data_IF_377513440162
#
_entry.id   IF_377513440162
#
_cell.length_a   1.000
_cell.length_b   1.000
_cell.length_c   1.000
_cell.angle_alpha   90.00
_cell.angle_beta   90.00
_cell.angle_gamma   90.00
#
_symmetry.space_group_name_H-M   'P 1'
#
loop_
_entity.id
_entity.type
_entity.pdbx_description
1 polymer ?
#
# COMPACT_ATOMS: atom_id res chain seq x y z
N UNK A 1 10.16 11.20 29.82
CA UNK A 1 9.07 11.54 29.80
C UNK A 1 8.68 10.76 28.02
N UNK A 2 7.40 10.33 28.21
CA UNK A 2 7.11 9.38 26.82
C UNK A 2 7.51 9.65 25.77
N UNK A 3 8.11 9.35 24.72
CA UNK A 3 8.63 9.81 23.57
C UNK A 3 7.55 9.00 22.08
N UNK A 4 6.54 8.76 22.66
CA UNK A 4 5.57 8.64 21.67
C UNK A 4 5.21 9.37 21.04
N UNK A 5 5.26 9.24 19.66
CA UNK A 5 5.00 10.36 18.86
C UNK A 5 3.29 10.35 18.70
N UNK A 6 3.79 12.43 18.74
CA UNK A 6 2.15 12.52 18.83
C UNK A 6 0.94 12.19 17.47
N UNK A 7 0.03 11.84 17.55
CA UNK A 7 -0.48 11.32 16.49
C UNK A 7 -1.57 12.91 16.02
N UNK A 8 -1.50 12.89 14.98
CA UNK A 8 -2.40 14.25 14.74
C UNK A 8 -4.01 13.50 13.95
N UNK A 9 -5.09 14.35 14.07
CA UNK A 9 -6.29 13.92 13.04
C UNK A 9 -6.18 14.43 11.81
N UNK A 10 -5.14 14.37 10.83
CA UNK A 10 -4.80 14.55 9.41
C UNK A 10 -6.18 14.16 8.64
N UNK A 11 -6.05 13.01 9.27
CA UNK A 11 -7.85 12.44 8.08
C UNK A 11 -8.58 12.35 8.86
N UNK A 12 -9.07 13.80 9.61
CA UNK A 12 -10.61 13.85 10.80
C UNK A 12 -11.36 14.05 9.25
N UNK A 13 -12.64 12.93 9.62
CA UNK A 13 -13.76 13.14 8.61
C UNK A 13 -13.66 12.41 7.09
N UNK A 14 -12.06 11.96 7.21
CA UNK A 14 -12.05 11.43 5.78
C UNK A 14 -12.42 9.48 5.71
N UNK A 15 -12.34 9.36 4.39
CA UNK A 15 -13.08 7.91 4.46
C UNK A 15 -11.69 7.37 3.53
N UNK A 16 -11.36 6.42 4.67
CA UNK A 16 -10.28 5.66 3.60
C UNK A 16 -10.27 4.18 3.12
N UNK A 17 -10.26 3.73 2.15
CA UNK A 17 -10.20 2.25 2.24
C UNK A 17 -8.64 1.99 1.81
N UNK A 18 -8.37 0.59 2.14
CA UNK A 18 -7.09 -0.08 2.31
C UNK A 18 -7.27 -1.58 1.51
N UNK A 19 -6.33 -1.58 0.39
CA UNK A 19 -6.83 -3.11 -0.31
C UNK A 19 -5.47 -3.61 0.70
N UNK A 20 -5.85 -5.43 0.97
CA UNK A 20 -4.84 -6.36 1.50
C UNK A 20 -4.90 -5.36 3.28
N UNK A 21 -5.68 -5.11 3.83
CA UNK A 21 -5.68 -4.46 4.91
C UNK A 21 -5.72 -5.89 6.02
N UNK A 22 -5.78 -7.07 6.11
CA UNK A 22 -6.20 -7.72 6.59
C UNK A 22 -4.50 -7.85 7.38
N UNK A 23 -3.37 -7.64 6.68
CA UNK A 23 -2.02 -8.55 7.09
C UNK A 23 -1.02 -7.39 7.31
N UNK A 24 0.04 -7.49 7.60
CA UNK A 24 1.35 -7.08 7.28
C UNK A 24 1.35 -5.67 7.33
N UNK A 25 1.66 -4.87 6.24
CA UNK A 25 1.71 -3.40 6.15
C UNK A 25 0.33 -2.72 5.76
N UNK A 26 -0.50 -3.26 5.15
CA UNK A 26 -2.11 -2.84 4.89
C UNK A 26 -2.89 -3.20 6.04
N UNK A 27 -2.48 -3.73 7.39
CA UNK A 27 -3.55 -3.53 8.72
C UNK A 27 -2.75 -2.40 9.06
N UNK A 28 -1.54 -1.61 9.44
CA UNK A 28 -0.88 -1.00 9.39
C UNK A 28 -1.13 0.53 8.95
N UNK A 29 -1.11 0.46 7.90
CA UNK A 29 -1.62 1.22 7.05
C UNK A 29 -2.67 2.03 7.54
N UNK A 30 -3.97 0.89 7.63
CA UNK A 30 -5.44 0.95 7.92
C UNK A 30 -5.78 1.25 9.43
N UNK A 31 -5.08 1.38 10.29
CA UNK A 31 -4.86 1.35 12.15
C UNK A 31 -4.44 1.89 11.83
N UNK A 32 -3.22 3.08 11.54
CA UNK A 32 -2.74 4.36 11.39
C UNK A 32 -3.67 5.24 10.88
N UNK A 33 -4.59 5.25 9.82
CA UNK A 33 -5.50 5.89 9.05
C UNK A 33 -6.69 6.23 10.08
N UNK A 34 -6.98 5.19 11.00
CA UNK A 34 -8.28 5.73 11.85
C UNK A 34 -7.67 6.18 13.18
N UNK A 35 -6.25 6.21 13.70
CA UNK A 35 -5.96 6.96 14.83
C UNK A 35 -5.56 8.63 14.06
N UNK A 36 -5.65 8.52 12.84
CA UNK A 36 -5.66 9.92 12.29
C UNK A 36 -7.26 10.37 12.21
N UNK A 37 -7.62 9.99 12.19
CA UNK A 37 -9.90 10.60 12.54
C UNK A 37 -10.04 9.51 11.18
N UNK A 38 -9.54 8.71 10.79
CA UNK A 38 -10.59 8.51 8.98
C UNK A 38 -11.60 7.55 9.57
N UNK A 39 -12.69 6.85 8.67
CA UNK A 39 -13.72 5.70 8.73
C UNK A 39 -12.81 5.10 7.33
N UNK A 40 -12.65 4.05 7.77
CA UNK A 40 -11.75 3.17 7.18
C UNK A 40 -12.52 2.01 6.37
N UNK A 41 -12.62 1.76 5.33
CA UNK A 41 -12.68 0.43 4.43
C UNK A 41 -10.99 -0.38 4.61
N UNK A 42 -11.89 -1.69 5.08
CA UNK A 42 -10.89 -2.29 5.48
C UNK A 42 -10.93 -3.85 4.50
N UNK A 43 -10.35 -3.81 3.18
CA UNK A 43 -10.33 -4.59 2.03
C UNK A 43 -9.45 -5.70 2.36
N UNK A 44 -10.01 -7.32 2.02
CA UNK A 44 -9.19 -8.40 2.18
C UNK A 44 -9.75 -9.66 0.47
N UNK A 45 -9.14 -10.30 0.19
CA UNK A 45 -9.36 -11.13 -0.75
C UNK A 45 -9.86 -12.44 0.43
N UNK A 46 -9.19 -13.04 0.82
CA UNK A 46 -8.96 -14.83 1.94
C UNK A 46 -8.69 -14.54 2.87
N UNK A 47 -8.11 -13.31 3.11
CA UNK A 47 -7.71 -13.55 4.83
C UNK A 47 -8.79 -12.58 5.81
N UNK A 48 -10.25 -12.71 5.88
CA UNK A 48 -10.76 -12.60 6.59
C UNK A 48 -11.12 -12.33 8.39
N UNK A 49 -10.26 -13.44 8.80
CA UNK A 49 -10.04 -13.47 9.65
C UNK A 49 -8.61 -12.43 10.49
N UNK A 50 -8.14 -11.74 8.94
CA UNK A 50 -7.29 -11.04 9.71
C UNK A 50 -7.61 -9.52 8.94
N UNK A 51 -8.55 -9.51 8.72
CA UNK A 51 -9.56 -8.11 8.38
C UNK A 51 -10.65 -8.11 9.06
N UNK A 52 -11.19 -9.02 10.30
CA UNK A 52 -11.82 -9.25 11.13
C UNK A 52 -11.12 -8.32 12.44
N UNK A 53 -9.65 -8.54 12.53
CA UNK A 53 -8.77 -8.46 13.89
C UNK A 53 -8.58 -6.41 13.08
N UNK A 54 -8.04 -6.45 12.45
CA UNK A 54 -8.02 -4.88 11.48
C UNK A 54 -9.33 -4.01 12.20
N UNK A 55 -10.22 -4.58 11.90
CA UNK A 55 -11.47 -3.94 12.39
C UNK A 55 -11.46 -3.87 13.53
N UNK A 56 -11.28 -4.51 14.40
CA UNK A 56 -11.83 -4.93 15.68
C UNK A 56 -10.69 -4.29 16.43
N UNK A 57 -9.75 -3.75 16.11
CA UNK A 57 -8.03 -3.14 16.64
C UNK A 57 -8.70 -1.73 16.13
N UNK A 58 -9.33 -1.08 15.27
CA UNK A 58 -9.75 0.05 14.93
C UNK A 58 -10.85 0.58 15.64
N UNK A 59 -11.95 -0.25 15.89
CA UNK A 59 -12.96 -0.17 16.93
C UNK A 59 -12.44 -0.13 18.34
N UNK A 60 -11.91 -0.65 18.61
CA UNK A 60 -11.08 -0.46 20.32
C UNK A 60 -10.37 0.93 20.46
N UNK A 61 -10.26 1.82 19.75
CA UNK A 61 -9.76 3.19 19.82
C UNK A 61 -10.61 4.08 19.31
N UNK A 62 -12.02 3.34 19.35
CA UNK A 62 -13.28 4.44 18.45
C UNK A 62 -13.32 4.88 17.50
N UNK A 63 -12.47 3.87 16.72
CA UNK A 63 -12.79 4.39 14.77
C UNK A 63 -13.54 3.58 14.56
N UNK A 64 -14.00 4.13 13.41
CA UNK A 64 -15.23 3.45 12.39
C UNK A 64 -14.21 2.47 11.26
N UNK A 65 -14.87 1.26 11.22
CA UNK A 65 -14.14 0.20 10.04
C UNK A 65 -15.61 -0.59 9.71
N UNK A 66 -15.36 -1.06 8.09
CA UNK A 66 -15.92 -1.73 7.21
C UNK A 66 -15.29 -2.72 6.56
N UNK A 67 -15.73 -3.59 6.52
CA UNK A 67 -15.27 -4.92 5.90
C UNK A 67 -15.25 -5.29 4.58
N UNK A 68 -14.79 -4.89 3.40
CA UNK A 68 -15.18 -5.28 1.75
C UNK A 68 -14.36 -6.46 1.47
N UNK A 69 -15.16 -7.73 1.09
CA UNK A 69 -14.01 -8.54 0.45
C UNK A 69 -14.00 -8.40 -1.12
N UNK A 70 -13.10 -8.56 -1.62
CA UNK A 70 -12.92 -9.33 -3.21
C UNK A 70 -12.07 -9.32 -3.94
N UNK A 71 -11.84 -9.79 -5.14
CA UNK A 71 -10.45 -10.28 -5.85
C UNK A 71 -10.20 -9.04 -6.52
N UNK A 72 -9.48 -8.30 -6.47
CA UNK A 72 -8.54 -6.83 -7.38
C UNK A 72 -8.38 -7.47 -8.81
N UNK A 73 -7.51 -8.94 -9.01
CA UNK A 73 -7.57 -9.65 -10.10
C UNK A 73 -8.44 -9.43 -11.14
N UNK A 74 -9.72 -9.27 -10.80
CA UNK A 74 -11.12 -9.04 -11.63
C UNK A 74 -11.80 -7.95 -11.74
N UNK A 75 -11.85 -7.05 -12.80
CA UNK A 75 -12.28 -5.98 -13.44
C UNK A 75 -13.66 -5.86 -12.59
N UNK A 76 -14.30 -7.01 -12.92
CA UNK A 76 -15.76 -7.09 -12.29
C UNK A 76 -15.97 -7.00 -11.05
N UNK A 77 -15.44 -7.68 -9.87
CA UNK A 77 -15.39 -7.86 -8.58
C UNK A 77 -14.74 -6.06 -8.08
N UNK A 78 -13.47 -5.28 -8.94
CA UNK A 78 -13.61 -4.48 -8.30
C UNK A 78 -14.95 -2.92 -8.46
N UNK A 79 -15.17 -3.17 -9.81
CA UNK A 79 -16.57 -2.85 -10.17
C UNK A 79 -17.77 -2.27 -8.63
N UNK A 80 -17.61 -3.56 -8.24
CA UNK A 80 -18.74 -4.58 -7.45
C UNK A 80 -18.34 -3.71 -6.11
N UNK A 81 -16.74 -3.88 -5.79
CA UNK A 81 -16.23 -3.13 -4.40
C UNK A 81 -16.18 -2.09 -4.60
N UNK A 82 -16.01 -1.13 -5.41
CA UNK A 82 -16.29 0.32 -5.77
C UNK A 82 -17.70 0.95 -5.17
N UNK A 83 -18.89 0.39 -5.86
CA UNK A 83 -19.99 0.39 -6.32
C UNK A 83 -20.32 0.22 -4.58
N UNK A 84 -19.84 -0.88 -3.63
CA UNK A 84 -20.05 -1.06 -2.21
C UNK A 84 -19.23 -0.07 -1.62
N UNK A 85 -18.27 0.07 -1.90
CA UNK A 85 -17.52 1.15 -0.82
C UNK A 85 -18.14 2.50 -0.91
N UNK A 86 -18.59 3.20 -1.95
CA UNK A 86 -19.10 4.30 -1.95
C UNK A 86 -20.57 4.26 -1.50
N UNK A 87 -21.62 3.31 -1.64
CA UNK A 87 -22.71 3.15 -1.27
C UNK A 87 -22.59 3.03 0.68
N UNK A 88 -21.65 2.38 0.93
CA UNK A 88 -21.91 2.75 2.69
C UNK A 88 -20.82 3.59 3.24
N UNK A 89 -20.42 4.14 2.54
CA UNK A 89 -19.70 5.10 3.35
C UNK A 89 -20.37 7.07 2.87
N UNK A 90 -20.89 6.88 1.10
CA UNK A 90 -21.05 8.04 0.67
C UNK A 90 -20.10 8.69 0.02
N UNK A 91 -19.03 8.59 0.33
CA UNK A 91 -17.77 9.26 -0.62
C UNK A 91 -16.38 8.80 0.18
N UNK A 92 -15.66 8.26 -1.12
CA UNK A 92 -14.09 7.39 -0.78
C UNK A 92 -12.94 8.65 -0.69
N UNK A 93 -12.74 8.93 0.08
CA UNK A 93 -11.44 9.99 -0.04
C UNK A 93 -10.17 9.78 -0.14
N UNK A 94 -9.56 8.41 -0.08
CA UNK A 94 -8.80 8.00 -0.16
C UNK A 94 -8.52 6.67 -0.37
N UNK A 95 -7.69 6.48 -1.33
CA UNK A 95 -7.31 4.73 -1.70
C UNK A 95 -6.34 4.60 -1.34
N UNK A 96 -5.65 3.46 -0.71
CA UNK A 96 -4.58 2.74 -0.70
C UNK A 96 -4.62 1.52 -1.43
N UNK A 97 -4.06 1.33 -2.60
CA UNK A 97 -3.68 -0.07 -3.06
C UNK A 97 -2.19 -0.40 -2.35
N UNK A 98 -2.64 -0.98 -1.35
CA UNK A 98 -1.30 -2.30 -1.21
C UNK A 98 -1.08 -3.64 -1.15
N UNK A 99 -2.35 -4.24 -1.91
CA UNK A 99 -2.14 -5.49 -2.37
C UNK A 99 -0.43 -6.04 -3.47
N UNK A 100 -0.32 -6.90 -2.99
CA UNK A 100 0.92 -7.57 -4.35
C UNK A 100 1.40 -8.29 -4.04
N UNK A 101 2.08 -9.14 -4.82
CA UNK A 101 2.67 -10.64 -4.71
C UNK A 101 3.43 -10.62 -4.20
N UNK A 102 4.19 -10.41 -2.69
CA UNK A 102 5.64 -10.48 -2.07
C UNK A 102 6.09 -11.96 -1.78
N UNK A 103 5.19 -13.12 -2.14
CA UNK A 103 5.89 -13.78 -1.83
C UNK A 103 6.79 -14.22 -3.13
N UNK A 104 6.82 -13.86 -4.26
CA UNK A 104 7.70 -13.81 -5.46
C UNK A 104 8.81 -13.53 -5.13
N UNK A 105 8.73 -12.49 -4.11
CA UNK A 105 10.35 -12.23 -3.75
C UNK A 105 11.21 -12.53 -3.01
N UNK A 106 10.81 -13.80 -2.77
CA UNK A 106 11.38 -14.96 -2.54
C UNK A 106 11.92 -16.19 -3.11
N UNK A 107 11.61 -16.09 -4.46
CA UNK A 107 11.56 -17.23 -5.56
C UNK A 107 13.48 -16.49 -6.00
N UNK A 108 13.61 -17.68 -7.10
CA UNK A 108 14.90 -17.81 -7.86
C UNK A 108 14.40 -17.01 -9.32
N UNK A 109 14.83 -16.27 -9.54
CA UNK A 109 14.76 -16.19 -11.18
C UNK A 109 14.73 -17.44 -12.01
N UNK A 110 14.93 -18.76 -11.81
CA UNK A 110 15.42 -20.05 -12.15
C UNK A 110 13.72 -20.25 -12.03
N UNK A 111 12.93 -20.16 -10.74
CA UNK A 111 11.95 -21.00 -10.52
C UNK A 111 10.57 -20.11 -11.02
N UNK A 112 10.63 -19.22 -12.58
CA UNK A 112 9.96 -18.28 -12.95
C UNK A 112 9.24 -19.31 -13.83
N UNK A 113 7.51 -19.27 -13.16
CA UNK A 113 6.70 -19.87 -14.37
C UNK A 113 5.45 -19.04 -14.89
N UNK A 114 5.36 -19.54 -16.01
CA UNK A 114 4.44 -18.89 -16.67
C UNK A 114 2.57 -18.46 -15.56
N UNK A 115 2.39 -19.69 -14.50
CA UNK A 115 1.56 -19.06 -13.80
C UNK A 115 1.63 -18.29 -12.65
N UNK A 116 2.77 -18.12 -11.94
CA UNK A 116 3.75 -17.26 -11.06
C UNK A 116 3.84 -15.72 -11.67
N UNK A 117 4.01 -15.58 -13.39
CA UNK A 117 4.07 -14.48 -14.10
C UNK A 117 2.93 -13.70 -14.23
N UNK A 118 1.61 -15.06 -14.46
CA UNK A 118 0.13 -14.29 -15.01
C UNK A 118 -0.30 -13.95 -13.23
N UNK A 119 0.32 -14.81 -12.43
CA UNK A 119 -0.43 -14.14 -10.92
C UNK A 119 0.05 -12.59 -10.59
N UNK A 120 1.43 -12.74 -10.76
CA UNK A 120 2.08 -11.47 -10.67
C UNK A 120 1.05 -10.01 -11.39
N UNK A 121 1.37 -10.25 -12.86
CA UNK A 121 0.83 -9.56 -13.90
C UNK A 121 -1.02 -8.95 -12.95
N UNK A 122 -1.65 -10.27 -13.38
CA UNK A 122 -2.62 -9.85 -12.89
C UNK A 122 -2.99 -8.86 -11.41
N UNK A 123 -2.54 -9.46 -10.29
CA UNK A 123 -2.52 -8.96 -9.22
C UNK A 123 -1.90 -7.59 -8.79
N UNK A 124 -0.90 -7.25 -9.17
CA UNK A 124 -0.19 -6.25 -9.06
C UNK A 124 -0.39 -5.24 -9.85
N UNK A 125 -0.11 -5.50 -11.15
CA UNK A 125 -0.38 -4.83 -12.55
C UNK A 125 -2.40 -4.06 -13.08
N UNK A 126 -2.67 -5.29 -13.41
CA UNK A 126 -3.82 -5.14 -13.58
C UNK A 126 -4.74 -4.56 -12.15
N UNK A 127 -4.80 -5.76 -10.98
CA UNK A 127 -5.78 -5.15 -10.26
C UNK A 127 -5.44 -3.85 -9.67
N UNK A 128 -4.05 -3.15 -9.69
CA UNK A 128 -4.02 -1.67 -8.94
C UNK A 128 -4.49 -0.96 -10.27
N UNK A 129 -4.12 -1.34 -12.15
CA UNK A 129 -5.16 -0.56 -12.67
C UNK A 129 -6.45 -0.26 -12.69
N UNK A 130 -7.44 -1.62 -12.35
CA UNK A 130 -8.70 -1.70 -12.19
C UNK A 130 -9.21 -0.70 -10.89
N UNK A 131 -8.49 -1.09 -9.58
CA UNK A 131 -9.02 -0.03 -8.29
C UNK A 131 -8.58 1.59 -8.68
N UNK A 132 -7.30 1.47 -9.19
CA UNK A 132 -7.22 3.10 -10.16
C UNK A 132 -8.23 4.41 -10.75
N UNK A 133 -8.49 3.03 -11.76
CA UNK A 133 -9.46 3.26 -12.74
C UNK A 133 -11.20 3.53 -12.04
N UNK A 134 -11.45 2.28 -11.54
CA UNK A 134 -13.05 2.37 -10.72
C UNK A 134 -13.25 3.69 -9.75
N UNK A 135 -12.14 3.80 -8.86
CA UNK A 135 -12.04 4.59 -7.54
C UNK A 135 -11.78 5.88 -7.71
N UNK A 136 -10.82 6.35 -9.03
CA UNK A 136 -10.75 7.55 -9.64
C UNK A 136 -11.42 8.26 -10.33
N UNK A 137 -12.36 7.65 -11.14
CA UNK A 137 -13.48 8.30 -11.86
C UNK A 137 -14.23 8.85 -10.65
N UNK A 138 -15.33 8.04 -9.75
CA UNK A 138 -15.53 8.17 -9.07
C UNK A 138 -15.55 9.52 -7.94
N UNK A 139 -14.55 8.86 -7.67
CA UNK A 139 -13.69 10.86 -6.88
C UNK A 139 -13.32 12.05 -7.84
N UNK A 140 -13.08 11.92 -9.57
CA UNK A 140 -13.46 12.99 -10.37
C UNK A 140 -14.77 13.11 -10.22
N UNK A 141 -15.44 12.53 -10.35
CA UNK A 141 -17.08 13.08 -9.76
C UNK A 141 -17.43 13.92 -8.90
N UNK A 142 -16.91 13.25 -7.46
CA UNK A 142 -16.72 13.41 -6.61
C UNK A 142 -16.01 15.00 -6.41
N UNK A 143 -15.10 14.98 -6.97
CA UNK A 143 -14.12 16.72 -7.06
C UNK A 143 -13.75 16.32 -6.29
N UNK A 144 -13.00 15.45 -5.44
CA UNK A 144 -11.54 15.77 -5.29
C UNK A 144 -10.83 13.92 -4.30
N UNK A 145 -9.91 13.58 -4.49
CA UNK A 145 -9.56 12.44 -3.75
C UNK A 145 -8.06 12.29 -3.84
N UNK A 146 -7.70 11.40 -3.14
CA UNK A 146 -6.35 10.90 -2.99
C UNK A 146 -6.12 9.32 -3.03
N UNK A 147 -4.93 8.75 -4.40
CA UNK A 147 -4.60 7.48 -4.58
C UNK A 147 -3.21 7.43 -4.36
N UNK A 148 -2.84 6.52 -3.50
CA UNK A 148 -1.58 5.82 -2.95
C UNK A 148 -1.50 4.45 -3.23
N UNK A 149 -0.71 4.11 -4.17
CA UNK A 149 -0.22 3.17 -4.49
C UNK A 149 0.80 2.52 -3.68
N UNK A 150 1.05 1.50 -2.93
CA UNK A 150 2.22 1.01 -2.42
C UNK A 150 3.40 -0.11 -3.47
N UNK A 151 4.31 0.97 -3.97
CA UNK A 151 5.57 1.01 -5.08
C UNK A 151 6.10 -0.03 -4.33
N UNK A 152 7.39 -0.31 -4.33
CA UNK A 152 9.06 -1.13 -3.61
C UNK A 152 10.09 -0.28 -4.81
N UNK A 153 11.16 -0.22 -3.35
CA UNK A 153 12.70 0.26 -3.83
C UNK A 153 13.32 -0.59 -4.83
N UNK A 154 11.97 -1.97 -5.47
CA UNK A 154 13.02 -2.56 -6.62
C UNK A 154 13.16 -1.65 -8.25
N UNK A 155 12.07 -1.07 -8.09
CA UNK A 155 12.13 0.09 -9.59
C UNK A 155 13.61 1.20 -9.13
N UNK A 156 14.48 0.80 -7.89
CA UNK A 156 15.77 1.81 -8.73
C UNK A 156 16.63 0.79 -9.23
N UNK A 157 16.87 -0.85 -8.24
CA UNK A 157 18.08 -1.34 -8.42
C UNK A 157 17.64 -3.11 -9.49
N UNK A 158 16.05 -3.17 -9.65
CA UNK A 158 15.65 -4.50 -9.88
C UNK A 158 15.65 -5.54 -9.26
N UNK A 159 15.37 -6.68 -9.16
CA UNK A 159 15.23 -7.77 -8.80
C UNK A 159 15.93 -8.91 -9.57
N UNK A 160 17.50 -9.38 -9.13
CA UNK A 160 17.89 -10.51 -9.39
C UNK A 160 17.01 -11.92 -9.23
N UNK A 161 16.51 -11.56 -8.14
CA UNK A 161 15.86 -12.68 -7.87
C UNK A 161 14.41 -12.73 -8.36
N UNK A 162 13.33 -11.78 -8.41
CA UNK A 162 12.41 -12.11 -9.04
C UNK A 162 11.78 -10.73 -10.07
N UNK A 163 11.89 -11.08 -11.11
CA UNK A 163 12.45 -10.14 -12.36
C UNK A 163 10.68 -9.86 -12.73
N UNK A 164 9.92 -11.06 -12.77
CA UNK A 164 8.67 -10.69 -12.96
C UNK A 164 7.69 -9.69 -11.63
N UNK A 165 8.27 -9.90 -10.50
CA UNK A 165 7.87 -8.54 -9.20
C UNK A 165 8.40 -7.20 -9.72
N UNK A 166 9.83 -7.23 -10.24
CA UNK A 166 10.48 -5.66 -10.97
C UNK A 166 9.20 -5.23 -11.59
N UNK A 167 8.98 -6.10 -12.67
CA UNK A 167 8.14 -5.34 -13.77
C UNK A 167 7.23 -5.26 -13.87
N UNK A 168 6.44 -5.60 -12.97
CA UNK A 168 4.76 -5.18 -12.35
C UNK A 168 5.17 -3.74 -11.40
N UNK A 169 6.00 -3.71 -11.02
CA UNK A 169 6.17 -2.78 -9.58
C UNK A 169 6.75 -1.49 -10.61
N UNK A 170 7.60 -1.38 -12.14
CA UNK A 170 7.85 -0.74 -12.86
C UNK A 170 6.49 -0.34 -13.75
N UNK A 171 5.42 -1.10 -14.07
CA UNK A 171 4.43 -0.62 -14.54
C UNK A 171 3.63 0.20 -13.66
N UNK A 172 3.26 0.13 -12.71
CA UNK A 172 3.10 1.19 -11.68
C UNK A 172 3.67 2.36 -12.07
N UNK A 173 5.16 2.87 -12.20
CA UNK A 173 5.05 3.97 -12.40
C UNK A 173 4.19 4.72 -13.54
N UNK A 174 4.31 3.46 -14.68
CA UNK A 174 3.50 4.20 -15.89
C UNK A 174 1.95 4.42 -15.55
N UNK A 175 1.02 3.64 -14.69
CA UNK A 175 -0.20 3.51 -14.29
C UNK A 175 -0.36 5.33 -12.83
N UNK A 176 0.71 5.30 -12.49
CA UNK A 176 0.93 6.10 -11.75
C UNK A 176 0.99 7.58 -12.06
N UNK A 177 1.71 7.86 -13.09
CA UNK A 177 1.87 9.43 -13.80
C UNK A 177 0.75 9.38 -14.77
N UNK A 178 0.18 8.22 -15.48
CA UNK A 178 -0.78 8.80 -16.56
C UNK A 178 -2.02 9.02 -15.87
N UNK A 179 -2.47 8.19 -14.83
CA UNK A 179 -3.64 8.60 -14.09
C UNK A 179 -3.59 9.89 -13.15
N UNK A 180 -2.49 10.59 -12.61
CA UNK A 180 -1.74 11.10 -11.93
C UNK A 180 -2.44 12.96 -12.97
N UNK A 181 -2.11 12.59 -14.35
CA UNK A 181 -2.31 13.76 -15.46
C UNK A 181 -3.81 13.51 -15.51
N UNK A 182 -4.87 12.50 -15.83
CA UNK A 182 -5.97 12.20 -16.47
C UNK A 182 -6.57 12.89 -15.30
N UNK A 183 -6.85 13.21 -13.99
CA UNK A 183 -7.42 13.09 -12.60
C UNK A 183 -7.61 14.36 -12.06
N UNK A 184 -6.19 15.07 -12.58
CA UNK A 184 -5.88 16.63 -12.09
C UNK A 184 -7.13 17.62 -12.84
N UNK A 185 -7.65 18.47 -11.90
CA UNK A 185 -7.12 18.70 -10.68
C UNK A 185 -7.63 18.27 -9.20
N UNK A 186 -8.85 17.12 -9.86
CA UNK A 186 -9.28 16.71 -8.81
C UNK A 186 -8.85 15.54 -7.72
N UNK A 187 -7.99 14.75 -8.43
CA UNK A 187 -7.72 13.58 -7.77
C UNK A 187 -5.59 13.69 -7.78
N UNK A 188 -4.99 13.37 -6.57
CA UNK A 188 -3.67 13.02 -6.47
C UNK A 188 -3.53 11.47 -6.44
N UNK A 189 -2.52 11.35 -7.26
CA UNK A 189 -2.46 9.71 -7.30
C UNK A 189 -0.38 9.43 -7.34
N UNK A 190 -0.12 9.18 -6.64
CA UNK A 190 1.25 9.00 -5.61
C UNK A 190 1.47 7.44 -5.56
N UNK A 191 2.78 7.08 -5.54
CA UNK A 191 3.49 5.83 -4.97
C UNK A 191 4.02 6.23 -3.79
N UNK A 192 3.99 5.46 -2.63
CA UNK A 192 5.03 5.23 -1.42
C UNK A 192 5.55 3.79 -1.82
N UNK A 193 6.80 4.24 -1.39
CA UNK A 193 7.70 2.48 -1.93
C UNK A 193 8.68 2.68 -1.17
N UNK A 194 8.27 1.70 -0.02
CA UNK A 194 8.89 1.28 1.56
C UNK A 194 9.93 0.53 0.83
N UNK A 195 11.48 0.87 1.87
CA UNK A 195 11.83 -0.48 2.03
C UNK A 195 11.93 -1.80 2.78
N UNK A 196 12.94 -2.01 3.42
CA UNK A 196 12.70 -3.77 4.01
C UNK A 196 11.72 -2.87 4.92
N UNK A 197 11.03 -3.62 5.68
CA UNK A 197 10.21 -3.05 6.76
C UNK A 197 9.99 -5.22 7.60
N UNK A 198 10.48 -4.78 9.61
CA UNK A 198 10.18 -6.02 10.29
C UNK A 198 8.29 -6.41 10.42
N UNK A 199 7.87 -7.10 8.99
CA UNK A 199 6.36 -7.35 8.99
C UNK A 199 6.67 -9.06 9.79
N UNK A 200 5.63 -9.20 10.60
CA UNK A 200 5.39 -10.53 10.79
C UNK A 200 5.71 -11.78 9.92
N UNK A 201 5.72 -11.68 8.48
CA UNK A 201 6.32 -12.40 7.29
C UNK A 201 7.37 -12.45 7.34
N UNK A 202 8.23 -10.79 7.29
CA UNK A 202 9.86 -10.98 7.20
C UNK A 202 10.66 -11.72 8.68
N UNK A 203 9.81 -11.50 9.73
CA UNK A 203 10.62 -12.20 10.53
C UNK A 203 10.31 -13.55 10.89
N UNK A 204 9.34 -14.35 10.17
CA UNK A 204 9.23 -15.45 10.40
C UNK A 204 10.35 -16.20 9.11
N UNK A 205 10.78 -15.36 8.57
CA UNK A 205 11.89 -15.83 7.46
C UNK A 205 13.10 -16.25 7.73
N UNK A 206 13.81 -17.71 7.53
CA UNK A 206 14.83 -18.26 7.95
C UNK A 206 15.93 -17.83 7.46
N UNK A 207 16.05 -17.23 6.21
CA UNK A 207 17.10 -16.06 5.60
C UNK A 207 16.80 -14.86 6.62
N UNK A 208 16.01 -14.34 6.95
CA UNK A 208 16.27 -13.37 8.10
C UNK A 208 16.74 -13.72 9.32
N UNK A 209 16.33 -15.10 9.97
CA UNK A 209 16.89 -14.99 11.19
C UNK A 209 18.58 -15.75 10.93
N UNK A 210 19.16 -15.77 10.07
CA UNK A 210 20.26 -16.26 9.70
C UNK A 210 21.41 -15.26 9.11
N UNK A 211 21.51 -13.99 9.04
CA UNK A 211 21.84 -13.03 9.34
C UNK A 211 21.73 -12.46 7.65
N UNK A 212 20.96 -11.81 7.51
CA UNK A 212 20.17 -10.98 6.40
C UNK A 212 19.91 -9.84 7.00
N UNK A 213 19.33 -10.00 7.91
CA UNK A 213 18.82 -9.10 8.97
C UNK A 213 19.50 -7.95 9.18
N UNK A 214 20.89 -8.20 9.86
CA UNK A 214 22.07 -7.56 10.35
C UNK A 214 22.58 -6.87 8.56
N UNK A 215 22.59 -7.71 7.62
CA UNK A 215 23.81 -7.14 6.53
C UNK A 215 23.25 -6.16 6.17
N UNK A 216 21.83 -6.27 5.89
CA UNK A 216 20.77 -5.40 5.64
C UNK A 216 20.07 -4.19 6.27
N UNK A 217 20.25 -3.71 8.01
CA UNK A 217 20.88 -2.59 8.47
C UNK A 217 21.87 -2.51 8.32
N UNK A 218 23.38 -3.11 8.08
CA UNK A 218 24.38 -2.24 7.97
C UNK A 218 24.60 -2.04 6.66
N UNK A 219 23.41 -1.93 5.58
CA UNK A 219 23.71 -1.19 4.18
C UNK A 219 22.86 -0.18 4.42
N UNK A 220 21.68 0.09 5.28
CA UNK A 220 21.04 1.05 5.87
C UNK A 220 21.54 2.28 6.31
N UNK A 221 21.91 3.52 5.50
CA UNK A 221 22.44 4.60 5.91
C UNK A 221 21.89 4.77 7.51
N UNK A 222 20.42 5.05 7.62
CA UNK A 222 19.98 5.43 9.44
C UNK A 222 19.84 4.12 10.06
N UNK A 223 20.30 2.83 9.72
CA UNK A 223 21.20 1.89 10.81
C UNK A 223 20.14 1.21 11.55
N UNK A 224 18.87 1.20 10.54
CA UNK A 224 17.82 0.16 11.22
C UNK A 224 16.83 0.00 10.38
N UNK A 225 16.28 -1.23 10.04
CA UNK A 225 15.06 -1.96 9.64
C UNK A 225 13.75 -1.32 10.63
N UNK A 226 12.67 -0.23 9.79
CA UNK A 226 11.64 -0.31 11.05
C UNK A 226 10.30 -1.11 10.78
N UNK A 227 9.70 -1.46 11.65
CA UNK A 227 8.02 -2.21 12.10
C UNK A 227 7.83 -1.31 11.29
N UNK A 228 6.21 -2.12 10.31
CA UNK A 228 5.33 -1.36 9.38
C UNK A 228 4.48 -0.54 10.45
N UNK A 229 4.11 -0.50 11.35
CA UNK A 229 3.41 0.58 11.81
C UNK A 229 4.09 2.30 12.11
N UNK A 230 5.40 2.23 12.27
CA UNK A 230 6.25 3.58 12.02
C UNK A 230 6.42 3.90 10.19
N UNK A 231 5.90 3.17 9.53
CA UNK A 231 6.09 3.43 7.99
C UNK A 231 4.68 4.20 7.76
N UNK A 232 3.84 3.43 8.26
CA UNK A 232 2.41 3.55 7.97
C UNK A 232 2.09 5.14 7.80
N UNK A 233 2.82 6.15 8.87
CA UNK A 233 1.86 7.06 8.93
C UNK A 233 2.63 8.25 7.53
N UNK A 234 4.02 7.65 7.38
CA UNK A 234 4.45 8.18 6.09
C UNK A 234 3.94 7.92 4.59
N UNK A 235 3.45 6.85 4.86
CA UNK A 235 2.73 6.56 3.29
C UNK A 235 1.26 6.95 3.39
N UNK A 236 0.60 7.45 4.41
CA UNK A 236 -0.71 8.17 4.25
C UNK A 236 -0.17 9.69 4.46
N UNK A 237 1.07 10.24 4.92
CA UNK A 237 1.22 11.95 4.50
C UNK A 237 0.74 11.88 2.92
N UNK A 238 1.26 11.39 1.80
CA UNK A 238 0.81 11.81 0.81
C UNK A 238 -0.53 11.50 0.39
N UNK A 239 -1.60 11.02 1.13
CA UNK A 239 -3.04 10.98 1.24
C UNK A 239 -3.42 12.37 2.15
N UNK A 240 -2.55 12.83 2.79
CA UNK A 240 -3.22 14.31 3.42
C UNK A 240 -3.40 15.73 2.73
N UNK A 241 -3.61 16.63 3.19
CA UNK A 241 -3.79 18.13 2.64
C UNK A 241 -2.39 18.29 2.66
N UNK A 242 -1.36 18.36 3.43
CA UNK A 242 0.07 18.49 3.42
C UNK A 242 0.76 17.98 2.10
N UNK A 243 0.11 17.30 1.44
CA UNK A 243 0.69 16.64 0.39
C UNK A 243 0.03 17.42 -1.14
N UNK A 244 -0.78 18.59 -0.60
CA UNK A 244 -1.76 19.38 -2.14
C UNK A 244 -1.01 19.68 -2.90
N UNK A 245 0.23 19.90 -3.08
CA UNK A 245 0.80 20.11 -4.11
C UNK A 245 1.58 18.73 -4.74
N UNK A 246 1.59 17.20 -4.79
CA UNK A 246 2.09 16.09 -5.02
C UNK A 246 1.47 15.51 -5.25
N UNK A 247 1.66 15.42 -7.29
CA UNK A 247 1.00 14.27 -8.22
C UNK A 247 1.79 13.49 -8.74
N UNK A 248 1.65 12.48 -9.16
CA UNK A 248 2.80 11.84 -10.52
C UNK A 248 4.17 11.67 -9.46
N UNK A 249 4.15 11.49 -8.00
CA UNK A 249 5.81 11.58 -7.42
C UNK A 249 6.16 9.75 -6.94
N UNK A 250 6.70 9.39 -7.47
CA UNK A 250 7.26 8.37 -6.62
C UNK A 250 8.01 8.76 -5.20
N UNK A 251 7.77 8.74 -4.03
CA UNK A 251 8.10 8.66 -2.86
C UNK A 251 9.27 7.34 -2.20
N UNK A 252 10.19 7.35 -2.12
CA UNK A 252 11.07 6.63 -1.87
C UNK A 252 11.54 6.66 -0.09
N UNK A 253 11.27 5.50 0.84
CA UNK A 253 10.79 5.46 2.58
C UNK A 253 11.72 4.26 2.69
N UNK A 254 13.09 4.40 2.53
CA UNK A 254 14.10 3.11 2.63
C UNK A 254 15.08 3.15 3.18
N UNK A 255 15.37 4.48 4.28
CA UNK A 255 16.33 4.82 5.06
C UNK A 255 17.84 4.91 4.63
N UNK A 256 17.87 5.51 3.26
CA UNK A 256 18.79 5.75 2.22
C UNK A 256 19.22 4.18 1.33
N UNK A 257 18.49 3.26 1.80
CA UNK A 257 19.50 2.14 1.07
C UNK A 257 19.60 1.74 0.35
N UNK A 258 19.31 2.48 -1.18
CA UNK A 258 18.98 2.62 -2.86
C UNK A 258 20.04 3.71 -2.76
N UNK A 259 20.57 4.43 -1.95
CA UNK A 259 21.06 6.00 -2.54
C UNK A 259 22.77 5.77 -2.47
N UNK A 260 22.95 4.61 -1.03
CA UNK A 260 24.46 4.33 -1.59
C UNK A 260 24.84 3.48 -2.12
N UNK A 261 25.63 3.55 -3.43
CA UNK A 261 26.19 2.78 -4.19
C UNK A 261 26.53 1.23 -3.97
N UNK A 262 26.14 0.36 -4.94
CA UNK A 262 26.65 -0.75 -4.32
C UNK A 262 27.84 -1.20 -4.90
#
# INVERSE_FOLDING_TARGET
>A
MSTEPQIFPRLAGKTVLVTGAGTGFGHEIAFRAAQEGARVGVHYNSSRAGAEKTAERIRSIGGEAELFQADIGTWDAVKQLAAEAFDAFGTVDVLVNNVGDVATEQMSWKELTQESLDRVIDVDVKGTLYMVHEFGQRMVEQGHGAIVNIGSTVVVRGSARAPQYAAAKYGLLGINKSYAAAFAPQVRVNIFAPGFMETGATLAREDWKSGRREKLIAQTPLGHIPPPEVVAGTALFLATDDASHITGAYMLADGGFNMVGA
#
